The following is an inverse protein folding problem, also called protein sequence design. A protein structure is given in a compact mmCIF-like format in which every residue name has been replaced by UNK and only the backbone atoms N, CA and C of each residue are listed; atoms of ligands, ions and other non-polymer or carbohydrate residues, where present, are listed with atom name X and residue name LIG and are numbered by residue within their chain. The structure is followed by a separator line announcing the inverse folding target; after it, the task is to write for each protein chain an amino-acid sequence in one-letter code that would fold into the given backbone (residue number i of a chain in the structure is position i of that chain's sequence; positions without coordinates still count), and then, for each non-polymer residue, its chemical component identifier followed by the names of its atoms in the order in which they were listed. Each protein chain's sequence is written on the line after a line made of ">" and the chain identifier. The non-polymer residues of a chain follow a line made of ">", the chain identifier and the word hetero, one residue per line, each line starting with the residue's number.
data_IF_119391513318
#
_entry.id   IF_119391513318
#
_cell.length_a   1.000
_cell.length_b   1.000
_cell.length_c   1.000
_cell.angle_alpha   90.00
_cell.angle_beta   90.00
_cell.angle_gamma   90.00
#
_symmetry.space_group_name_H-M   'P 1'
#
loop_
_entity.id
_entity.type
_entity.pdbx_description
1 polymer ?
#
# COMPACT_ATOMS: atom_id res chain seq x y z
N UNK A 1 10.92 15.38 -5.27
CA UNK A 1 11.53 14.70 -3.67
C UNK A 1 13.01 14.86 -4.45
N UNK A 2 14.18 15.03 -3.57
CA UNK A 2 15.71 15.06 -3.27
C UNK A 2 16.39 13.70 -3.32
N UNK A 3 16.22 12.88 -3.96
CA UNK A 3 17.44 11.72 -3.50
C UNK A 3 18.74 11.93 -4.12
N UNK A 4 19.21 10.55 -4.73
CA UNK A 4 18.51 9.25 -4.25
C UNK A 4 18.87 8.34 -2.91
N UNK A 5 18.14 7.82 -2.74
CA UNK A 5 18.04 7.06 -1.15
C UNK A 5 18.17 5.79 -0.95
N UNK A 6 18.94 4.99 -0.03
CA UNK A 6 18.40 3.86 -0.17
C UNK A 6 17.97 3.03 0.33
N UNK A 7 16.91 3.63 0.95
CA UNK A 7 16.05 3.38 1.68
C UNK A 7 14.85 4.22 2.06
N UNK A 8 13.55 3.66 2.10
CA UNK A 8 12.34 4.80 2.16
C UNK A 8 11.27 3.93 2.68
N UNK A 9 10.73 4.84 3.58
CA UNK A 9 9.19 4.38 4.24
C UNK A 9 7.86 4.64 4.14
N UNK A 10 6.87 3.95 4.07
CA UNK A 10 5.48 3.74 3.53
C UNK A 10 4.58 3.46 4.50
N UNK A 11 4.32 4.31 5.60
CA UNK A 11 3.38 3.76 7.03
C UNK A 11 1.88 3.92 6.74
N UNK A 12 0.97 2.78 6.68
CA UNK A 12 -0.26 3.18 6.90
C UNK A 12 -0.96 4.56 5.75
N UNK A 13 -0.66 4.29 4.65
CA UNK A 13 -0.86 5.53 3.68
C UNK A 13 -0.77 5.11 2.40
N UNK A 14 -0.47 3.73 1.76
CA UNK A 14 -0.89 3.72 0.49
C UNK A 14 -2.40 3.87 0.07
N UNK A 15 -3.18 3.55 0.75
CA UNK A 15 -4.54 3.25 0.81
C UNK A 15 -5.39 4.32 1.09
N UNK A 16 -4.67 5.76 1.76
CA UNK A 16 -5.26 7.02 1.30
C UNK A 16 -5.08 7.55 -0.17
N UNK A 17 -4.02 7.71 -0.50
CA UNK A 17 -3.82 8.20 -1.78
C UNK A 17 -4.64 7.95 -2.80
N UNK A 18 -5.11 9.50 -3.69
CA UNK A 18 -6.03 9.14 -4.37
C UNK A 18 -5.34 8.52 -5.45
N UNK A 19 -4.35 8.68 -5.67
CA UNK A 19 -2.90 8.44 -7.45
C UNK A 19 -2.24 7.63 -6.48
N UNK A 20 -1.91 6.20 -5.94
CA UNK A 20 -1.53 5.73 -4.91
C UNK A 20 -0.18 5.17 -6.09
N UNK A 21 -0.22 4.52 -7.16
CA UNK A 21 0.36 4.11 -8.36
C UNK A 21 1.31 5.17 -8.90
N UNK A 22 1.32 6.66 -8.74
CA UNK A 22 1.85 8.05 -8.82
C UNK A 22 2.78 8.26 -8.02
N UNK A 23 2.69 8.06 -6.90
CA UNK A 23 3.22 7.98 -5.33
C UNK A 23 4.12 6.81 -5.37
N UNK A 24 3.83 5.74 -5.80
CA UNK A 24 4.68 4.59 -5.94
C UNK A 24 6.06 4.99 -7.43
N UNK A 25 5.70 5.31 -8.11
CA UNK A 25 6.37 5.60 -9.04
C UNK A 25 7.09 7.06 -8.99
N UNK A 26 6.92 8.24 -7.84
CA UNK A 26 7.73 8.95 -7.69
C UNK A 26 9.03 8.59 -6.53
N UNK A 27 7.94 7.56 -5.46
CA UNK A 27 9.20 6.84 -4.66
C UNK A 27 10.39 6.15 -5.53
N UNK A 28 10.12 5.14 -6.47
CA UNK A 28 10.80 5.08 -7.15
C UNK A 28 11.58 5.38 -7.74
N UNK A 29 11.50 6.59 -8.20
CA UNK A 29 12.28 7.72 -8.72
C UNK A 29 13.13 8.17 -7.98
N UNK A 30 12.85 8.54 -6.55
CA UNK A 30 13.69 8.47 -5.67
C UNK A 30 14.65 8.09 -5.10
N UNK A 31 14.07 6.70 -5.47
CA UNK A 31 15.66 5.30 -4.67
C UNK A 31 16.71 5.21 -5.24
N UNK A 32 17.62 5.06 -4.67
CA UNK A 32 18.76 4.86 -5.51
C UNK A 32 18.51 3.21 -6.00
N UNK A 33 19.35 3.22 -7.25
CA UNK A 33 19.04 1.76 -8.18
C UNK A 33 19.24 0.60 -7.41
N UNK A 34 20.20 0.28 -6.52
CA UNK A 34 19.62 -0.47 -5.49
C UNK A 34 18.98 -0.22 -4.27
N UNK A 35 18.58 0.57 -4.04
CA UNK A 35 17.45 0.94 -3.28
C UNK A 35 16.31 0.21 -3.20
N UNK A 36 15.62 0.56 -2.17
CA UNK A 36 14.30 -0.06 -2.10
C UNK A 36 13.10 0.76 -0.70
N UNK A 37 11.82 0.68 -1.10
CA UNK A 37 10.68 1.09 -0.19
C UNK A 37 10.08 -0.18 0.99
N UNK A 38 10.35 0.12 1.94
CA UNK A 38 9.82 -0.66 2.83
C UNK A 38 8.23 0.60 2.72
N UNK A 39 7.16 -0.53 2.41
CA UNK A 39 5.46 -0.35 2.54
C UNK A 39 5.07 -1.32 4.09
N UNK A 40 4.31 -0.55 4.87
CA UNK A 40 3.36 -1.59 5.56
C UNK A 40 2.04 -0.96 5.82
N UNK A 41 0.67 -1.69 5.14
CA UNK A 41 -0.30 -1.50 5.19
C UNK A 41 -1.34 -2.53 5.92
N UNK A 42 -2.23 -2.25 6.30
CA UNK A 42 -3.08 -2.91 7.07
C UNK A 42 -3.45 -4.69 6.45
N UNK A 43 -3.22 -5.38 7.12
CA UNK A 43 -3.14 -7.08 6.90
C UNK A 43 -4.83 -7.57 6.75
N UNK A 44 -5.40 -7.11 5.58
CA UNK A 44 -6.83 -7.99 4.99
C UNK A 44 -6.61 -9.65 4.32
N UNK A 45 -7.45 -9.96 3.91
CA UNK A 45 -7.90 -11.38 3.46
C UNK A 45 -7.12 -11.24 2.24
N UNK A 46 -6.92 -11.95 1.43
CA UNK A 46 -6.67 -12.25 -0.16
C UNK A 46 -7.82 -11.91 -1.04
N UNK A 47 -8.84 -11.71 -0.43
CA UNK A 47 -10.23 -12.18 -1.13
C UNK A 47 -11.39 -12.04 -0.29
N UNK A 48 -12.80 -11.65 -0.85
CA UNK A 48 -13.29 -10.88 -0.50
C UNK A 48 -14.42 -12.03 0.78
N UNK A 49 -14.10 -12.40 1.92
CA UNK A 49 -15.25 -13.65 2.38
C UNK A 49 -16.15 -13.14 3.07
N UNK A 50 -17.28 -13.19 3.59
CA UNK A 50 -18.63 -13.00 3.96
C UNK A 50 -18.41 -14.02 5.12
N UNK A 51 -18.75 -14.01 6.87
CA UNK A 51 -18.46 -12.36 7.32
C UNK A 51 -17.10 -12.21 7.28
N UNK A 52 -16.09 -12.37 7.00
CA UNK A 52 -14.62 -12.39 7.01
C UNK A 52 -14.22 -12.12 8.61
N UNK A 53 -12.78 -12.04 8.92
CA UNK A 53 -12.64 -12.22 10.35
C UNK A 53 -12.68 -11.15 11.11
N UNK A 54 -12.11 -10.79 12.07
CA UNK A 54 -12.40 -9.57 13.05
C UNK A 54 -11.47 -7.97 12.41
N UNK A 55 -10.63 -8.35 12.11
CA UNK A 55 -9.42 -7.56 11.34
C UNK A 55 -9.72 -6.82 10.00
N UNK A 56 -10.11 -7.83 9.32
CA UNK A 56 -10.58 -7.42 8.03
C UNK A 56 -12.23 -6.62 8.12
N UNK A 57 -13.36 -7.35 9.38
CA UNK A 57 -14.71 -6.29 9.55
C UNK A 57 -14.22 -5.06 10.17
N UNK A 58 -13.10 -4.92 10.86
CA UNK A 58 -12.57 -3.42 11.47
C UNK A 58 -12.17 -2.38 10.57
N UNK A 59 -11.23 -3.34 9.41
CA UNK A 59 -11.13 -2.35 8.22
C UNK A 59 -11.44 -2.06 7.76
N UNK A 60 -12.89 -2.40 7.37
CA UNK A 60 -13.78 -2.34 6.30
C UNK A 60 -14.77 -0.99 7.17
N UNK A 61 -15.03 -0.97 8.58
CA UNK A 61 -15.85 0.27 9.22
C UNK A 61 -14.81 1.38 9.13
N UNK A 62 -13.57 1.02 9.28
CA UNK A 62 -12.66 2.18 8.83
C UNK A 62 -12.59 2.58 7.77
N UNK A 63 -12.38 1.96 6.74
CA UNK A 63 -12.41 2.02 5.19
C UNK A 63 -13.66 3.29 5.20
N UNK A 64 -14.69 2.57 5.25
CA UNK A 64 -16.05 3.28 5.01
C UNK A 64 -16.02 4.86 5.64
N UNK A 65 -15.53 4.62 7.15
CA UNK A 65 -15.77 6.25 7.67
C UNK A 65 -14.97 7.17 7.46
N UNK A 66 -13.33 6.99 6.93
CA UNK A 66 -12.74 7.36 6.97
C UNK A 66 -11.88 7.46 5.46
N UNK A 67 -11.38 6.30 5.35
CA UNK A 67 -9.99 6.41 4.47
C UNK A 67 -10.63 5.92 2.94
N UNK A 68 -11.50 5.25 2.73
CA UNK A 68 -12.02 5.53 1.51
C UNK A 68 -12.80 6.93 1.07
N UNK A 69 -13.54 7.69 1.86
CA UNK A 69 -13.95 9.00 1.32
C UNK A 69 -12.47 9.91 1.66
N UNK A 70 -11.87 9.81 2.32
CA UNK A 70 -10.61 10.77 2.33
C UNK A 70 -9.82 10.19 1.04
N UNK A 71 -9.18 9.37 0.62
CA UNK A 71 -8.91 9.32 -0.80
C UNK A 71 -9.58 9.76 -1.36
N UNK A 72 -11.09 9.48 -1.57
CA UNK A 72 -11.91 10.54 -2.84
C UNK A 72 -12.08 11.04 -2.90
N UNK A 73 -11.31 11.84 -2.15
CA UNK A 73 -11.72 13.13 -2.00
C UNK A 73 -10.95 14.42 -2.94
N UNK A 74 -10.04 13.84 -3.08
CA UNK A 74 -9.28 14.09 -4.78
C UNK A 74 -9.38 13.48 -5.82
N UNK A 75 -10.04 13.77 -6.95
CA UNK A 75 -10.92 13.18 -8.43
C UNK A 75 -9.24 13.45 -9.44
N UNK A 76 -9.24 12.51 -10.29
CA UNK A 76 -9.34 11.32 -10.11
C UNK A 76 -8.85 10.30 -9.07
N UNK A 77 -9.83 9.52 -8.45
CA UNK A 77 -8.91 8.18 -7.43
C UNK A 77 -9.47 7.03 -7.60
N UNK A 78 -8.07 6.23 -7.48
CA UNK A 78 -8.23 4.51 -7.11
C UNK A 78 -9.22 4.60 -6.11
N UNK A 79 -9.73 5.19 -5.31
CA UNK A 79 -10.72 4.48 -3.98
C UNK A 79 -10.36 3.32 -3.50
N UNK A 80 -8.87 3.14 -2.68
CA UNK A 80 -8.65 2.02 -2.49
C UNK A 80 -9.00 1.84 -0.85
N UNK A 81 -9.04 2.89 0.14
CA UNK A 81 -9.19 2.65 1.40
C UNK A 81 -8.65 1.57 2.16
N UNK A 82 -8.70 1.46 3.74
CA UNK A 82 -8.47 0.57 4.13
C UNK A 82 -8.26 -1.30 3.83
N UNK A 83 -9.03 -1.46 2.61
CA UNK A 83 -9.15 -2.91 2.73
C UNK A 83 -8.12 -3.22 1.34
N UNK A 84 -6.75 -2.93 1.49
CA UNK A 84 -5.62 -2.74 0.24
C UNK A 84 -5.27 -4.15 0.44
N UNK A 85 -5.45 -5.15 -0.60
CA UNK A 85 -5.01 -6.28 -0.57
C UNK A 85 -3.86 -6.20 -1.33
N UNK A 86 -3.20 -7.65 -1.44
CA UNK A 86 -2.17 -7.38 -1.31
C UNK A 86 -1.46 -8.17 -2.98
N UNK A 87 -2.26 -8.40 -3.82
CA UNK A 87 -2.13 -8.32 -5.24
C UNK A 87 -2.44 -7.07 -5.40
N UNK A 88 -3.16 -6.33 -4.92
CA UNK A 88 -3.23 -4.53 -5.43
C UNK A 88 -1.94 -4.10 -5.11
N UNK A 89 -1.30 -4.31 -3.88
CA UNK A 89 0.27 -3.41 -3.75
C UNK A 89 1.09 -3.91 -4.79
N UNK A 90 1.27 -5.17 -4.48
CA UNK A 90 2.00 -6.29 -6.01
C UNK A 90 1.68 -5.72 -7.33
N UNK A 91 0.49 -5.32 -7.84
CA UNK A 91 -0.03 -4.81 -8.99
C UNK A 91 0.75 -2.94 -9.38
N UNK A 92 0.19 -2.43 -8.17
CA UNK A 92 1.01 -0.91 -8.07
C UNK A 92 2.32 -0.90 -8.11
N UNK A 93 2.97 -1.82 -7.39
CA UNK A 93 4.41 -1.91 -7.29
C UNK A 93 4.88 -1.94 -8.85
N UNK A 94 4.07 -2.93 -9.95
CA UNK A 94 4.87 -3.28 -10.63
C UNK A 94 4.69 -2.44 -11.95
N UNK A 95 3.66 -1.80 -11.56
CA UNK A 95 2.90 -0.35 -12.37
C UNK A 95 4.27 0.86 -12.57
N UNK A 96 4.43 0.85 -11.10
CA UNK A 96 5.72 1.89 -10.77
C UNK A 96 6.77 1.75 -11.60
N UNK A 97 7.36 0.37 -12.10
CA UNK A 97 8.69 0.18 -12.35
C UNK A 97 9.57 -0.56 -10.88
N UNK A 98 9.07 -1.25 -10.03
CA UNK A 98 9.78 -1.44 -9.42
C UNK A 98 10.48 -3.13 -9.60
N UNK A 99 11.96 -3.43 -9.25
CA UNK A 99 11.81 -4.67 -9.96
C UNK A 99 11.10 -6.17 -9.27
N UNK A 100 10.88 -5.78 -7.93
CA UNK A 100 10.58 -7.14 -7.34
C UNK A 100 9.60 -6.06 -6.14
N UNK A 101 9.05 -7.20 -5.59
CA UNK A 101 7.52 -6.76 -4.75
C UNK A 101 7.43 -7.88 -3.73
N UNK A 102 8.04 -8.03 -2.50
CA UNK A 102 7.78 -9.25 -1.40
C UNK A 102 6.92 -8.74 -0.48
N UNK A 103 6.70 -9.72 -0.34
CA UNK A 103 5.90 -9.72 1.54
C UNK A 103 7.00 -10.44 2.44
N UNK A 104 7.31 -9.70 3.32
CA UNK A 104 8.50 -9.77 4.65
C UNK A 104 7.49 -10.92 5.76
N UNK A 105 8.47 -11.56 6.07
CA UNK A 105 7.46 -12.78 6.55
C UNK A 105 7.62 -12.55 8.27
N UNK A 106 7.08 -11.07 8.66
CA UNK A 106 6.87 -10.44 9.53
C UNK A 106 5.19 -10.79 10.23
N UNK A 107 5.26 -11.43 11.21
CA UNK A 107 3.66 -11.85 11.77
C UNK A 107 3.49 -10.60 12.80
N UNK A 108 2.42 -10.43 12.33
CA UNK A 108 1.78 -9.17 12.78
C UNK A 108 0.19 -9.28 12.75
N UNK A 109 -0.99 -8.85 13.55
CA UNK A 109 -1.84 -9.41 13.51
C UNK A 109 -3.09 -7.92 12.54
N UNK A 110 -2.10 -6.70 12.11
CA UNK A 110 -2.76 -5.62 12.09
C UNK A 110 -2.42 -5.30 10.94
N UNK A 111 -0.86 -5.30 10.51
CA UNK A 111 0.00 -5.24 9.33
C UNK A 111 0.60 -6.03 8.27
N UNK A 112 0.59 -5.46 6.96
CA UNK A 112 1.14 -6.67 6.40
C UNK A 112 2.59 -5.69 5.71
N UNK A 113 3.72 -6.15 5.25
CA UNK A 113 5.09 -5.82 5.00
C UNK A 113 5.04 -6.19 3.85
N UNK A 114 5.76 -5.18 2.91
CA UNK A 114 6.24 -4.91 1.62
C UNK A 114 7.89 -4.39 1.55
N UNK A 115 8.30 -5.14 0.87
CA UNK A 115 9.64 -4.67 0.19
C UNK A 115 9.69 -4.16 -1.22
N UNK A 116 9.68 -3.40 -1.81
CA UNK A 116 9.68 -3.04 -2.89
C UNK A 116 11.24 -2.64 -3.52
N UNK A 117 11.53 -3.18 -4.26
CA UNK A 117 12.98 -3.19 -4.67
C UNK A 117 12.92 -2.09 -5.84
N UNK A 118 13.94 -1.08 -6.11
CA UNK A 118 13.91 -0.17 -7.26
C UNK A 118 14.43 -0.23 -8.32
#
# INVERSE_FOLDING_TARGET
>A
MVGPYDLVFVFEALHDFARPGQVLGGLRAACAEDGAVLLVDERVAESFTAPGDEVERLMYGWSVLHCLPASMADAPSAALGTVLRSHTVHALAAQAGFRSSVELPLDNDFFRFYRLDA
#
